data_IF_355186503192
#
_entry.id   IF_355186503192
#
_cell.length_a   1.000
_cell.length_b   1.000
_cell.length_c   1.000
_cell.angle_alpha   90.00
_cell.angle_beta   90.00
_cell.angle_gamma   90.00
#
_symmetry.space_group_name_H-M   'P 1'
#
loop_
_entity.id
_entity.type
_entity.pdbx_description
1 polymer ?
#
# COMPACT_ATOMS: atom_id res chain seq x y z
N UNK A 1 9.12 9.90 13.34
CA UNK A 1 8.74 9.47 12.57
C UNK A 1 9.36 7.87 12.07
N UNK A 2 8.76 6.83 12.14
CA UNK A 2 9.53 5.47 12.09
C UNK A 2 9.82 4.99 10.88
N UNK A 3 9.10 5.01 9.63
CA UNK A 3 9.31 4.08 8.48
C UNK A 3 8.77 5.12 7.20
N UNK A 4 8.64 6.89 7.42
CA UNK A 4 8.18 7.79 6.21
C UNK A 4 8.88 8.13 5.40
N UNK A 5 10.72 8.45 6.40
CA UNK A 5 11.82 8.76 4.94
C UNK A 5 11.81 8.15 3.99
N UNK A 6 11.79 6.80 4.00
CA UNK A 6 11.71 6.15 2.61
C UNK A 6 11.26 6.00 1.15
N UNK A 7 9.94 6.23 1.92
CA UNK A 7 8.81 6.35 0.73
C UNK A 7 7.58 7.25 0.53
N UNK A 8 7.90 8.08 2.16
CA UNK A 8 5.87 8.87 2.27
C UNK A 8 4.89 8.25 2.60
N UNK A 9 5.45 6.76 3.25
CA UNK A 9 4.18 5.74 3.63
C UNK A 9 3.32 5.96 1.76
N UNK A 10 3.97 5.76 1.01
CA UNK A 10 2.90 5.29 0.17
C UNK A 10 2.25 3.44 0.20
N UNK A 11 1.76 3.52 1.44
CA UNK A 11 0.57 2.97 1.77
C UNK A 11 -0.73 1.91 1.41
N UNK A 12 -0.94 3.10 0.68
CA UNK A 12 -2.47 3.28 -0.05
C UNK A 12 -2.54 3.27 -1.70
N UNK A 13 -2.84 2.15 -2.41
CA UNK A 13 -2.11 2.81 -4.26
C UNK A 13 -2.73 4.09 -4.48
N UNK A 14 -4.60 4.36 -4.34
CA UNK A 14 -5.23 5.16 -4.53
C UNK A 14 -4.64 6.61 -4.47
N UNK A 15 -4.13 6.71 -3.51
CA UNK A 15 -3.38 7.58 -2.25
C UNK A 15 -1.79 8.06 -3.37
N UNK A 16 -1.36 6.98 -4.09
CA UNK A 16 -0.30 7.28 -4.69
C UNK A 16 -0.90 7.47 -6.10
N UNK A 17 -1.52 6.53 -6.91
CA UNK A 17 -1.95 6.92 -8.50
C UNK A 17 -2.57 8.14 -8.88
N UNK A 18 -3.66 8.15 -7.90
CA UNK A 18 -4.49 9.13 -8.26
C UNK A 18 -3.90 10.75 -8.65
N UNK A 19 -2.95 11.32 -7.55
CA UNK A 19 -2.16 12.18 -7.39
C UNK A 19 -1.37 12.11 -8.49
N UNK A 20 -0.56 11.29 -8.83
CA UNK A 20 0.19 10.44 -9.67
C UNK A 20 -0.05 10.91 -11.11
N UNK A 21 -1.25 10.93 -11.43
CA UNK A 21 -2.14 10.47 -12.58
C UNK A 21 -2.21 11.64 -13.06
N UNK A 22 -3.26 12.25 -11.78
CA UNK A 22 -3.19 13.88 -12.33
C UNK A 22 -1.92 15.08 -12.40
N UNK A 23 -1.20 14.68 -11.51
CA UNK A 23 0.37 15.16 -11.97
C UNK A 23 0.67 15.33 -13.25
N UNK A 24 0.77 14.13 -14.28
CA UNK A 24 0.70 13.74 -15.71
C UNK A 24 -0.05 14.96 -16.53
N UNK A 25 -1.59 14.75 -15.82
CA UNK A 25 -2.64 15.67 -16.98
C UNK A 25 -2.69 16.61 -17.02
N UNK A 26 -2.20 17.39 -15.77
CA UNK A 26 -1.38 19.09 -15.72
C UNK A 26 -0.21 19.26 -15.68
N UNK A 27 0.30 18.34 -16.83
CA UNK A 27 1.63 18.70 -17.47
C UNK A 27 3.04 18.31 -16.48
N UNK A 28 2.96 18.12 -15.71
CA UNK A 28 4.29 17.45 -14.77
C UNK A 28 4.99 16.25 -15.89
N UNK A 29 4.35 15.89 -17.07
CA UNK A 29 5.84 14.69 -18.26
C UNK A 29 5.49 13.59 -17.75
N UNK A 30 5.81 12.83 -18.56
CA UNK A 30 6.13 11.70 -18.11
C UNK A 30 6.97 11.18 -17.06
N UNK A 31 7.68 11.95 -16.51
CA UNK A 31 8.76 11.48 -15.29
C UNK A 31 8.05 11.51 -14.17
N UNK A 32 6.58 11.31 -13.82
CA UNK A 32 6.14 10.90 -13.04
C UNK A 32 5.96 9.57 -12.98
N UNK A 33 6.01 8.73 -13.99
CA UNK A 33 5.97 7.43 -14.48
C UNK A 33 7.60 6.61 -14.10
N UNK A 34 8.73 7.31 -14.70
CA UNK A 34 9.75 6.53 -14.69
C UNK A 34 10.87 6.74 -13.87
N UNK A 35 10.36 7.98 -12.82
CA UNK A 35 11.47 7.93 -11.61
C UNK A 35 11.81 7.05 -10.77
N UNK A 36 12.84 6.73 -10.43
CA UNK A 36 13.42 5.88 -9.39
C UNK A 36 13.27 4.73 -9.91
N UNK A 37 13.54 4.25 -11.00
CA UNK A 37 13.65 3.40 -12.00
C UNK A 37 12.55 2.58 -11.59
N UNK A 38 11.41 3.67 -12.26
CA UNK A 38 9.89 3.17 -12.52
C UNK A 38 9.33 2.80 -11.15
N UNK A 39 8.98 3.15 -10.12
CA UNK A 39 8.76 3.24 -8.68
C UNK A 39 6.91 3.54 -8.88
N UNK A 40 6.38 4.01 -9.51
CA UNK A 40 4.92 4.24 -9.87
C UNK A 40 4.36 2.91 -9.40
N UNK A 41 5.11 1.46 -9.77
CA UNK A 41 4.38 0.37 -9.45
C UNK A 41 4.20 -0.16 -8.04
N UNK A 42 5.31 0.56 -6.89
CA UNK A 42 5.52 -0.23 -5.99
C UNK A 42 4.68 0.36 -5.00
N UNK A 43 4.16 1.57 -4.89
CA UNK A 43 2.91 2.14 -4.12
C UNK A 43 1.43 1.30 -4.37
N UNK A 44 1.68 0.75 -5.50
CA UNK A 44 0.50 -0.81 -5.61
C UNK A 44 0.27 -1.57 -5.53
N UNK A 45 1.85 -2.22 -6.17
CA UNK A 45 1.70 -3.68 -5.49
C UNK A 45 2.27 -4.10 -4.23
N UNK A 46 3.18 -2.79 -3.58
CA UNK A 46 3.51 -3.21 -2.24
C UNK A 46 2.35 -3.12 -1.00
N UNK A 47 1.73 -2.07 -0.97
CA UNK A 47 0.70 -2.33 0.03
C UNK A 47 -0.62 -3.33 -0.79
N UNK A 48 -0.61 -3.96 -1.45
CA UNK A 48 -1.99 -5.37 -1.66
C UNK A 48 -0.86 -6.46 -0.97
N UNK A 49 0.26 -6.74 -1.78
CA UNK A 49 0.88 -8.08 -1.43
C UNK A 49 0.87 -7.95 0.43
N UNK A 50 1.36 -6.56 0.94
CA UNK A 50 1.50 -6.31 2.47
C UNK A 50 0.01 -6.29 3.12
N UNK A 51 -0.96 -5.85 2.61
CA UNK A 51 -2.00 -5.98 3.25
C UNK A 51 -2.96 -7.54 3.62
N UNK A 52 -2.13 -8.41 2.35
CA UNK A 52 -2.72 -9.82 2.22
C UNK A 52 -2.25 -10.44 3.79
N UNK A 53 -0.39 -10.09 3.25
CA UNK A 53 -0.25 -10.59 4.17
C UNK A 53 0.08 -10.00 5.37
N UNK A 54 -0.42 -8.88 5.85
CA UNK A 54 -0.07 -8.62 7.40
C UNK A 54 -2.09 -9.12 7.95
N UNK A 55 -3.36 -9.28 7.11
CA UNK A 55 -4.29 -9.50 7.54
C UNK A 55 -4.20 -11.47 7.40
N UNK A 56 -3.37 -12.29 7.24
CA UNK A 56 -3.18 -13.23 7.46
C UNK A 56 -2.46 -13.76 8.48
N UNK A 57 -1.51 -12.69 8.80
CA UNK A 57 -0.54 -12.71 10.22
C UNK A 57 -1.23 -12.60 11.68
N UNK A 58 -2.53 -11.46 11.35
CA UNK A 58 -3.51 -11.21 11.95
C UNK A 58 -4.42 -12.40 12.71
N UNK A 59 -5.04 -12.96 11.78
CA UNK A 59 -5.71 -14.01 11.47
C UNK A 59 -4.99 -15.20 12.54
N UNK A 60 -3.85 -15.33 12.26
CA UNK A 60 -3.55 -16.58 12.33
C UNK A 60 -2.88 -16.40 14.01
N UNK A 61 -2.08 -15.36 14.17
CA UNK A 61 -1.39 -14.83 15.41
C UNK A 61 -2.34 -14.33 16.64
N UNK A 62 -3.46 -13.68 16.53
CA UNK A 62 -4.64 -13.01 17.62
C UNK A 62 -5.77 -13.90 17.04
N UNK A 63 -6.56 -13.68 15.68
CA UNK A 63 -8.18 -14.09 15.64
C UNK A 63 -8.25 -15.55 15.84
N UNK A 64 -7.33 -16.55 15.35
CA UNK A 64 -7.41 -18.00 16.00
C UNK A 64 -7.12 -17.99 17.57
N UNK A 65 -6.61 -17.16 18.23
CA UNK A 65 -6.30 -17.34 19.76
C UNK A 65 -7.80 -16.59 20.10
N UNK A 66 -8.60 -15.93 20.02
CA UNK A 66 -9.99 -15.88 20.34
C UNK A 66 -11.12 -17.05 20.32
N UNK A 67 -11.68 -16.84 21.59
CA UNK A 67 -12.78 -17.87 22.15
C UNK A 67 -14.04 -17.58 20.76
N UNK A 68 -14.01 -18.97 19.96
CA UNK A 68 -15.27 -18.71 19.45
C UNK A 68 -16.22 -18.81 20.56
N UNK A 69 -17.39 -17.27 20.03
CA UNK A 69 -18.63 -18.02 20.61
C UNK A 69 -19.06 -18.62 20.20
N UNK A 70 -19.70 -20.29 21.01
CA UNK A 70 -20.58 -21.09 19.96
C UNK A 70 -21.93 -20.20 20.00
N UNK A 71 -22.25 -19.92 18.36
CA UNK A 71 -23.28 -19.70 18.25
C UNK A 71 -24.46 -20.72 18.64
N UNK A 72 -25.36 -20.25 19.21
CA UNK A 72 -26.79 -20.95 19.20
C UNK A 72 -27.66 -20.88 18.50
#
# INVERSE_FOLDING_TARGET
MSFGMNTGYAMNPARDFGPRLLTYVVGYGSKVWTTDSYYFWIPICGPLVGGVIGAGIYTILVQAQHPHEHAE
#
